data_IF_093660917378
#
_entry.id   IF_093660917378
#
_cell.length_a   1.000
_cell.length_b   1.000
_cell.length_c   1.000
_cell.angle_alpha   90.00
_cell.angle_beta   90.00
_cell.angle_gamma   90.00
#
_symmetry.space_group_name_H-M   'P 1'
#
loop_
_entity.id
_entity.type
_entity.pdbx_description
1 polymer ?
#
# COMPACT_ATOMS: atom_id res chain seq x y z
N UNK A 1 63.73 -33.11 -30.65
CA UNK A 1 63.19 -33.72 -29.75
C UNK A 1 61.63 -33.00 -29.05
N UNK A 2 60.48 -34.11 -28.78
CA UNK A 2 59.06 -32.63 -28.79
C UNK A 2 58.70 -32.71 -27.55
N UNK A 3 58.29 -31.29 -27.57
CA UNK A 3 57.93 -30.51 -26.42
C UNK A 3 56.58 -31.49 -26.04
N UNK A 4 55.88 -31.69 -25.13
CA UNK A 4 54.93 -32.55 -24.69
C UNK A 4 53.89 -31.06 -23.76
N UNK A 5 53.15 -30.08 -24.02
CA UNK A 5 52.16 -29.96 -23.53
C UNK A 5 51.45 -30.61 -22.26
N UNK A 6 51.15 -30.49 -21.24
CA UNK A 6 49.99 -30.84 -20.39
C UNK A 6 48.70 -30.02 -20.91
N UNK A 7 47.94 -30.80 -20.83
CA UNK A 7 46.66 -29.73 -21.12
C UNK A 7 45.75 -30.34 -19.96
N UNK A 8 45.80 -29.16 -18.85
CA UNK A 8 45.17 -29.00 -17.31
C UNK A 8 43.35 -29.40 -17.86
N UNK A 9 42.82 -30.12 -17.56
CA UNK A 9 41.64 -30.55 -18.19
C UNK A 9 40.59 -30.16 -16.48
N UNK A 10 40.09 -28.88 -16.57
CA UNK A 10 39.30 -28.80 -15.27
C UNK A 10 38.10 -29.73 -15.77
N UNK A 11 37.64 -30.60 -14.67
CA UNK A 11 36.23 -30.75 -14.46
C UNK A 11 35.40 -29.98 -14.12
N UNK A 12 34.76 -29.29 -14.68
CA UNK A 12 33.90 -27.96 -14.36
C UNK A 12 32.44 -29.60 -13.58
N UNK A 13 32.53 -29.68 -12.48
CA UNK A 13 31.09 -30.37 -12.11
C UNK A 13 30.35 -29.09 -12.06
N UNK A 14 29.05 -29.70 -12.95
CA UNK A 14 27.76 -29.02 -12.45
C UNK A 14 27.06 -29.43 -11.90
N UNK A 15 26.82 -28.93 -10.45
CA UNK A 15 25.36 -29.64 -9.57
C UNK A 15 24.16 -29.06 -11.09
N UNK A 16 23.88 -29.81 -11.38
CA UNK A 16 22.18 -29.93 -11.97
C UNK A 16 21.76 -30.61 -11.07
N UNK A 17 20.98 -29.07 -10.86
CA UNK A 17 19.86 -29.71 -9.48
C UNK A 17 18.29 -29.39 -10.76
N UNK A 18 18.28 -30.87 -10.66
CA UNK A 18 16.80 -31.37 -11.40
C UNK A 18 15.81 -30.80 -10.59
N UNK A 19 15.62 -29.48 -10.72
CA UNK A 19 14.62 -29.22 -10.48
C UNK A 19 13.45 -29.34 -12.05
N UNK A 20 12.28 -30.23 -11.55
CA UNK A 20 11.35 -31.03 -12.45
C UNK A 20 11.07 -29.73 -13.33
N UNK A 21 10.53 -29.79 -13.78
CA UNK A 21 9.86 -28.85 -14.47
C UNK A 21 8.39 -29.08 -14.08
N UNK A 22 7.92 -27.86 -13.10
CA UNK A 22 7.16 -28.06 -12.52
C UNK A 22 5.79 -28.74 -13.46
N UNK A 23 5.03 -28.80 -14.27
CA UNK A 23 4.03 -28.97 -15.07
C UNK A 23 2.75 -27.92 -15.24
N UNK A 24 3.23 -27.06 -16.41
CA UNK A 24 1.97 -26.01 -17.02
C UNK A 24 0.63 -26.21 -16.41
N UNK A 25 0.41 -25.00 -15.62
CA UNK A 25 -1.09 -24.88 -15.10
C UNK A 25 -2.74 -25.32 -14.89
N UNK A 26 -3.22 -24.96 -14.10
CA UNK A 26 -4.07 -25.61 -13.44
C UNK A 26 -5.30 -25.54 -14.19
N UNK A 27 -5.97 -27.17 -13.79
CA UNK A 27 -6.80 -27.92 -14.21
C UNK A 27 -9.01 -27.22 -14.12
N UNK A 28 -8.31 -26.69 -12.85
CA UNK A 28 -9.35 -25.64 -12.80
C UNK A 28 -9.73 -24.12 -13.45
N UNK A 29 -10.84 -23.60 -13.59
CA UNK A 29 -10.58 -22.30 -14.05
C UNK A 29 -11.36 -21.37 -12.65
N UNK A 30 -10.55 -19.74 -12.17
CA UNK A 30 -11.29 -19.51 -11.37
C UNK A 30 -12.60 -18.84 -12.10
N UNK A 31 -13.28 -18.58 -11.07
CA UNK A 31 -14.61 -17.76 -11.03
C UNK A 31 -13.91 -16.55 -12.05
N UNK A 32 -15.41 -15.80 -12.38
CA UNK A 32 -14.43 -14.67 -13.09
C UNK A 32 -15.20 -13.43 -12.35
N UNK A 33 -15.68 -13.69 -10.67
CA UNK A 33 -16.15 -12.18 -9.93
C UNK A 33 -15.52 -13.23 -8.58
N UNK A 34 -15.70 -12.45 -7.45
CA UNK A 34 -15.38 -13.44 -6.19
C UNK A 34 -16.09 -13.49 -5.50
N UNK A 35 -16.78 -14.94 -5.85
CA UNK A 35 -18.15 -15.81 -5.50
C UNK A 35 -17.57 -17.16 -5.20
N UNK A 36 -17.03 -17.42 -3.96
CA UNK A 36 -16.69 -18.85 -3.73
C UNK A 36 -17.93 -19.38 -2.57
N UNK A 37 -18.12 -20.82 -2.54
CA UNK A 37 -18.93 -20.79 -1.25
C UNK A 37 -17.79 -20.60 0.20
N UNK A 38 -19.22 -20.45 1.29
CA UNK A 38 -18.34 -20.10 2.56
C UNK A 38 -17.12 -18.90 2.26
N UNK A 39 -17.32 -17.82 1.62
CA UNK A 39 -16.70 -16.64 2.33
C UNK A 39 -17.19 -16.16 3.39
N UNK A 40 -16.34 -15.30 3.64
CA UNK A 40 -16.24 -14.27 5.19
C UNK A 40 -14.75 -13.25 5.13
N UNK A 41 -15.49 -12.20 4.94
CA UNK A 41 -14.49 -11.13 4.98
C UNK A 41 -15.62 -9.75 5.97
N UNK A 42 -16.17 -10.03 6.63
CA UNK A 42 -17.18 -9.25 7.22
C UNK A 42 -16.25 -8.21 8.00
N UNK A 43 -15.39 -8.85 9.04
CA UNK A 43 -14.38 -8.57 9.82
C UNK A 43 -13.49 -7.26 9.34
N UNK A 44 -13.24 -7.48 8.20
CA UNK A 44 -12.19 -6.63 7.29
C UNK A 44 -13.07 -5.55 6.89
N UNK A 45 -14.25 -6.00 6.24
CA UNK A 45 -15.16 -4.64 5.79
C UNK A 45 -15.20 -3.77 7.21
N UNK A 46 -15.71 -4.13 8.86
CA UNK A 46 -15.70 -3.51 9.53
C UNK A 46 -14.54 -2.57 9.91
N UNK A 47 -13.41 -3.47 9.33
CA UNK A 47 -11.87 -2.46 9.73
C UNK A 47 -11.91 -1.12 8.63
N UNK A 48 -12.16 -1.44 7.25
CA UNK A 48 -12.48 -0.33 6.01
C UNK A 48 -13.48 0.69 6.81
N UNK A 49 -14.52 0.21 7.48
CA UNK A 49 -15.75 1.71 8.16
C UNK A 49 -15.35 2.25 9.28
N UNK A 50 -14.04 1.23 9.78
CA UNK A 50 -13.47 2.02 10.86
C UNK A 50 -12.57 3.48 10.48
N UNK A 51 -11.51 3.07 9.49
CA UNK A 51 -10.84 4.10 8.51
C UNK A 51 -11.91 5.09 8.32
N UNK A 52 -12.89 4.74 7.10
CA UNK A 52 -13.91 5.96 6.90
C UNK A 52 -14.13 6.73 8.19
N UNK A 53 -14.60 5.96 9.48
CA UNK A 53 -14.73 6.93 10.52
C UNK A 53 -13.51 7.33 10.98
N UNK A 54 -12.35 7.48 10.59
CA UNK A 54 -11.39 7.98 11.55
C UNK A 54 -11.38 9.06 10.51
N UNK A 55 -11.08 8.76 8.99
CA UNK A 55 -10.85 10.05 8.44
C UNK A 55 -11.91 11.32 8.04
N UNK A 56 -13.11 10.82 8.63
CA UNK A 56 -14.47 11.64 8.82
C UNK A 56 -13.70 12.61 9.67
N UNK A 57 -13.35 11.91 11.13
CA UNK A 57 -13.37 13.00 12.59
C UNK A 57 -11.87 13.48 11.71
N UNK A 58 -10.69 13.19 11.33
CA UNK A 58 -9.65 13.38 10.92
C UNK A 58 -10.20 15.42 10.34
N UNK A 59 -10.86 14.60 9.12
CA UNK A 59 -11.07 15.83 8.28
C UNK A 59 -12.05 17.19 8.42
N UNK A 60 -12.75 16.34 10.17
CA UNK A 60 -13.06 18.02 10.75
C UNK A 60 -12.34 18.79 11.20
N UNK A 61 -11.16 18.62 11.49
CA UNK A 61 -10.26 19.42 11.58
C UNK A 61 -9.95 20.59 10.70
N UNK A 62 -10.25 20.06 9.54
CA UNK A 62 -10.01 21.07 8.27
C UNK A 62 -11.40 22.32 8.47
N UNK A 63 -12.01 21.99 9.44
CA UNK A 63 -13.14 23.14 9.54
C UNK A 63 -13.15 24.08 10.52
N UNK A 64 -12.89 25.47 9.66
CA UNK A 64 -12.69 26.74 10.83
C UNK A 64 -13.65 26.47 12.20
N UNK A 65 -12.33 27.00 13.27
CA UNK A 65 -13.48 26.40 14.66
C UNK A 65 -13.58 24.96 15.48
N UNK A 66 -13.25 24.21 14.78
CA UNK A 66 -13.17 22.91 15.36
C UNK A 66 -11.93 22.51 15.77
N UNK A 67 -11.63 21.84 16.79
CA UNK A 67 -10.47 21.52 17.44
C UNK A 67 -11.11 19.65 17.62
N UNK A 68 -9.95 18.71 16.86
CA UNK A 68 -10.09 17.28 16.93
C UNK A 68 -9.53 17.13 18.50
N UNK A 69 -9.72 16.04 19.16
CA UNK A 69 -9.30 15.41 20.21
C UNK A 69 -8.43 14.16 20.03
N UNK A 70 -7.39 14.50 19.86
CA UNK A 70 -6.12 13.50 19.65
C UNK A 70 -6.80 11.84 20.44
N UNK A 71 -7.24 11.87 21.91
CA UNK A 71 -8.00 10.79 22.41
C UNK A 71 -9.08 10.19 21.61
N UNK A 72 -10.17 11.08 20.97
CA UNK A 72 -11.39 10.93 20.25
C UNK A 72 -10.60 9.53 18.87
N UNK A 73 -9.27 10.18 17.85
CA UNK A 73 -8.92 9.43 17.01
C UNK A 73 -8.20 7.82 17.09
N UNK A 74 -7.78 8.51 18.75
CA UNK A 74 -6.80 7.49 19.73
C UNK A 74 -7.63 6.14 19.73
N UNK A 75 -9.04 6.31 20.21
CA UNK A 75 -10.25 5.68 20.84
C UNK A 75 -10.33 4.94 19.27
N UNK A 76 -10.63 5.41 17.79
CA UNK A 76 -10.97 4.55 16.85
C UNK A 76 -10.19 4.10 16.33
N UNK A 77 -9.05 4.33 16.36
CA UNK A 77 -7.87 3.35 16.05
C UNK A 77 -7.21 2.01 16.82
N UNK A 78 -7.60 2.19 18.29
CA UNK A 78 -7.48 1.27 19.14
C UNK A 78 -8.74 0.26 18.53
N UNK A 79 -9.39 0.35 17.76
CA UNK A 79 -10.33 -0.72 17.19
C UNK A 79 -9.58 -1.60 16.10
N UNK A 80 -8.32 -1.04 15.51
CA UNK A 80 -8.39 -1.30 14.06
C UNK A 80 -6.56 -2.23 14.92
N UNK A 81 -6.45 -1.71 15.89
CA UNK A 81 -4.98 -2.28 17.17
C UNK A 81 -4.21 -3.72 16.15
N UNK A 82 -5.08 -4.40 15.89
CA UNK A 82 -4.75 -6.24 15.91
C UNK A 82 -4.19 -6.41 14.06
N UNK A 83 -4.51 -4.67 13.51
CA UNK A 83 -4.58 -5.04 12.16
C UNK A 83 -3.32 -4.10 11.46
N UNK A 84 -2.71 -2.84 13.00
CA UNK A 84 -1.73 -2.04 13.07
C UNK A 84 -0.28 -2.76 12.92
N UNK A 85 0.63 -2.39 12.04
CA UNK A 85 2.06 -2.49 12.24
C UNK A 85 3.01 -1.61 13.56
N UNK A 86 3.27 -2.16 14.19
CA UNK A 86 4.05 -1.46 15.32
C UNK A 86 4.24 0.41 14.79
N UNK A 87 5.21 -0.09 13.89
CA UNK A 87 5.38 1.25 13.61
C UNK A 87 4.70 2.10 13.08
N UNK A 88 3.71 1.62 12.14
CA UNK A 88 2.75 2.76 12.10
C UNK A 88 1.99 2.82 13.30
N UNK A 89 1.50 2.10 14.36
CA UNK A 89 0.69 2.82 15.22
C UNK A 89 1.52 3.97 15.99
N UNK A 90 2.79 3.94 15.96
CA UNK A 90 3.68 4.84 16.58
C UNK A 90 3.64 6.07 15.69
N UNK A 91 3.44 5.64 14.51
CA UNK A 91 3.21 6.93 13.61
C UNK A 91 1.87 8.10 13.70
N UNK A 92 0.87 6.82 13.43
CA UNK A 92 -0.49 7.03 13.54
C UNK A 92 -1.00 8.19 15.23
N UNK A 93 -0.06 7.49 16.23
CA UNK A 93 -0.05 8.05 17.56
C UNK A 93 0.49 9.81 17.31
N UNK A 94 1.48 9.92 16.42
CA UNK A 94 2.23 11.19 16.35
C UNK A 94 1.63 12.28 15.66
N UNK A 95 0.63 11.72 14.54
CA UNK A 95 -0.03 12.38 13.39
C UNK A 95 -1.51 12.84 14.14
N UNK A 96 -2.32 12.02 14.99
CA UNK A 96 -3.28 12.66 15.77
C UNK A 96 -3.17 13.17 16.98
N UNK A 97 -1.87 13.38 17.68
CA UNK A 97 -1.38 14.38 18.14
C UNK A 97 -1.31 15.44 17.91
N UNK A 98 -0.75 15.57 16.68
CA UNK A 98 -0.34 16.88 15.70
C UNK A 98 -1.46 17.20 15.35
N UNK A 99 -2.32 16.26 14.69
CA UNK A 99 -4.01 17.33 14.39
C UNK A 99 -4.53 17.94 15.48
N UNK A 100 -4.72 16.97 16.48
CA UNK A 100 -5.08 17.69 17.94
C UNK A 100 -4.76 19.22 18.06
N UNK A 101 -2.96 19.11 18.22
CA UNK A 101 -2.41 20.44 18.47
C UNK A 101 -2.89 21.22 17.52
N UNK A 102 -2.89 21.08 16.19
CA UNK A 102 -2.88 22.37 15.38
C UNK A 102 -3.91 23.13 14.89
N UNK A 103 -5.17 21.54 14.87
CA UNK A 103 -6.84 21.96 15.14
C UNK A 103 -7.13 23.46 16.49
N UNK A 104 -6.56 23.86 16.92
CA UNK A 104 -6.56 23.95 17.96
C UNK A 104 -5.89 26.04 17.57
N UNK A 105 -5.04 26.19 16.60
CA UNK A 105 -5.20 27.38 15.93
C UNK A 105 -5.88 28.05 15.15
N UNK A 106 -6.18 29.62 15.48
CA UNK A 106 -7.02 30.44 15.15
C UNK A 106 -5.98 30.76 13.47
N UNK A 107 -5.13 30.82 13.30
CA UNK A 107 -4.03 31.45 12.48
C UNK A 107 -4.27 30.76 10.71
N UNK A 108 -4.12 31.55 10.17
CA UNK A 108 -4.33 31.60 8.75
C UNK A 108 -2.41 30.93 8.14
N UNK A 109 -2.55 29.47 7.93
CA UNK A 109 -1.77 29.02 7.59
C UNK A 109 -0.96 29.53 6.60
N UNK A 110 0.74 29.77 7.08
CA UNK A 110 1.97 30.17 6.15
C UNK A 110 3.22 29.07 6.98
N UNK A 111 4.35 29.36 6.29
CA UNK A 111 5.29 28.71 6.40
C UNK A 111 6.13 29.55 8.08
N UNK A 112 6.01 28.09 9.23
CA UNK A 112 6.46 28.80 10.26
C UNK A 112 5.19 28.61 11.18
N UNK A 113 4.00 28.86 10.68
CA UNK A 113 2.33 28.62 11.25
C UNK A 113 1.38 28.00 11.07
N UNK A 114 1.06 26.99 11.91
CA UNK A 114 -0.02 25.97 11.91
C UNK A 114 -1.06 26.75 11.72
N UNK A 115 -1.99 26.36 10.79
CA UNK A 115 -3.49 26.87 10.86
C UNK A 115 -4.10 26.32 9.39
N UNK A 116 -5.27 27.14 9.36
CA UNK A 116 -6.04 26.59 8.25
C UNK A 116 -6.09 27.41 6.43
N UNK A 117 -5.85 26.98 5.96
CA UNK A 117 -5.78 27.93 3.84
C UNK A 117 -6.60 26.76 3.14
N UNK A 118 -7.05 27.12 2.32
CA UNK A 118 -7.78 26.51 1.39
C UNK A 118 -8.75 25.33 1.75
N UNK A 119 -9.11 25.21 2.97
CA UNK A 119 -9.70 23.57 2.94
C UNK A 119 -8.99 22.86 3.62
N UNK A 120 -7.78 23.09 4.26
CA UNK A 120 -6.89 22.28 5.16
C UNK A 120 -6.21 22.85 6.51
N UNK A 121 -6.45 21.88 7.26
CA UNK A 121 -5.00 22.09 8.39
C UNK A 121 -3.93 21.53 7.70
N UNK A 122 -3.14 22.71 8.15
CA UNK A 122 -1.69 22.97 8.12
C UNK A 122 -0.92 22.48 9.83
N UNK A 123 0.29 22.12 9.41
CA UNK A 123 1.04 21.96 9.96
C UNK A 123 2.45 23.14 10.00
N UNK A 124 3.14 23.84 10.87
CA UNK A 124 4.44 24.39 10.59
C UNK A 124 4.68 24.50 9.34
N UNK A 125 5.11 23.18 9.01
CA UNK A 125 5.88 23.20 7.68
C UNK A 125 4.79 22.55 6.38
N UNK A 126 3.93 23.28 6.79
CA UNK A 126 2.68 23.26 5.70
C UNK A 126 2.41 21.70 5.27
N UNK A 127 2.41 20.63 5.80
CA UNK A 127 2.20 19.24 5.89
C UNK A 127 1.04 19.17 6.49
N UNK A 128 0.07 18.50 5.99
CA UNK A 128 -1.53 18.33 5.91
C UNK A 128 -1.74 16.58 6.63
N UNK A 129 -1.71 16.70 7.69
CA UNK A 129 -1.64 15.77 8.93
C UNK A 129 -2.95 14.17 8.12
N UNK A 130 -4.01 15.17 7.66
CA UNK A 130 -5.30 14.46 7.16
C UNK A 130 -5.04 13.79 5.75
N UNK A 131 -4.05 14.10 5.20
CA UNK A 131 -3.66 13.57 3.92
C UNK A 131 -2.42 12.38 4.13
N UNK A 132 -1.69 12.99 5.08
CA UNK A 132 -0.52 12.24 5.13
C UNK A 132 -0.94 10.82 5.81
N UNK A 133 -2.29 10.64 6.83
CA UNK A 133 -2.62 9.57 7.73
C UNK A 133 -3.39 8.78 6.51
N UNK A 134 -3.84 9.29 5.06
CA UNK A 134 -4.11 8.35 4.40
C UNK A 134 -3.35 7.15 3.86
N UNK A 135 -2.01 7.39 3.25
CA UNK A 135 -0.82 6.64 2.88
C UNK A 135 -0.47 6.01 4.52
N UNK A 136 -0.63 6.57 5.11
CA UNK A 136 -0.39 5.45 6.26
C UNK A 136 -1.41 4.92 6.79
N UNK A 137 -2.51 4.68 7.01
CA UNK A 137 -3.63 3.63 6.99
C UNK A 137 -3.44 2.96 5.94
N UNK A 138 -3.37 3.10 4.68
CA UNK A 138 -3.55 1.99 3.40
C UNK A 138 -2.07 1.31 3.78
N UNK A 139 -1.02 2.00 3.77
CA UNK A 139 0.33 0.59 4.36
C UNK A 139 0.15 0.10 5.90
N UNK A 140 0.57 0.68 6.52
CA UNK A 140 0.35 0.83 7.67
C UNK A 140 -0.45 -0.11 8.72
N UNK A 141 -1.82 -0.54 7.70
CA UNK A 141 -3.02 -1.26 8.29
C UNK A 141 -3.31 -2.13 7.36
N UNK A 142 -3.48 -1.79 6.24
CA UNK A 142 -3.94 -2.65 5.09
C UNK A 142 -3.50 -3.90 4.65
N UNK A 143 -2.26 -2.83 4.05
CA UNK A 143 -1.34 -4.10 3.08
C UNK A 143 -0.28 -4.48 4.21
N UNK A 144 0.03 -3.97 5.60
CA UNK A 144 0.79 -4.65 6.56
C UNK A 144 -0.49 -5.74 6.54
N UNK A 145 -2.13 -5.95 6.92
CA UNK A 145 -2.86 -6.84 7.46
C UNK A 145 -2.53 -7.75 6.03
N UNK A 146 -2.54 -7.45 4.90
CA UNK A 146 -2.75 -8.61 3.72
C UNK A 146 -1.57 -9.33 3.79
N UNK A 147 -0.50 -8.82 3.67
CA UNK A 147 0.30 -9.35 4.00
C UNK A 147 0.92 -10.34 5.17
N UNK A 148 0.26 -9.90 6.20
CA UNK A 148 0.48 -11.25 7.49
C UNK A 148 -0.67 -12.48 7.25
N UNK A 149 -1.99 -11.69 6.58
CA UNK A 149 -2.84 -12.71 5.89
C UNK A 149 -2.43 -13.71 4.94
N UNK A 150 -1.48 -13.44 4.25
CA UNK A 150 -0.87 -14.55 3.12
C UNK A 150 0.20 -14.69 3.43
N UNK A 151 0.83 -14.52 4.09
CA UNK A 151 2.40 -14.85 4.69
C UNK A 151 2.36 -16.38 6.36
N UNK A 152 1.25 -15.37 6.72
CA UNK A 152 1.36 -16.00 8.51
C UNK A 152 0.18 -16.95 8.17
N UNK A 153 -1.03 -16.77 7.68
CA UNK A 153 -2.25 -17.57 8.12
C UNK A 153 -2.66 -18.29 6.81
N UNK A 154 -1.73 -18.26 5.35
CA UNK A 154 -1.80 -19.46 4.95
C UNK A 154 -0.39 -20.22 4.60
N UNK A 155 0.38 -20.10 5.46
CA UNK A 155 1.54 -20.94 5.24
C UNK A 155 0.97 -22.71 5.05
N UNK A 156 2.12 -23.13 5.43
CA UNK A 156 2.33 -24.34 5.04
C UNK A 156 2.11 -24.98 6.86
N UNK A 157 1.02 -25.82 6.96
CA UNK A 157 0.58 -26.11 8.35
C UNK A 157 -0.84 -25.88 8.69
N UNK A 158 -1.33 -24.71 8.16
CA UNK A 158 -2.71 -24.69 8.37
C UNK A 158 -3.92 -24.88 8.03
N UNK A 159 -4.93 -25.26 8.45
CA UNK A 159 -6.30 -26.40 8.01
C UNK A 159 -6.37 -26.07 6.76
N UNK A 160 -6.34 -27.03 5.94
CA UNK A 160 -6.87 -26.84 4.35
C UNK A 160 -7.79 -27.87 4.50
N UNK A 161 -8.85 -28.53 5.26
CA UNK A 161 -9.47 -29.88 5.14
C UNK A 161 -10.81 -30.17 5.79
N UNK A 162 -10.41 -28.94 6.69
CA UNK A 162 -11.71 -28.92 7.66
C UNK A 162 -12.80 -28.06 7.53
N UNK A 163 -14.15 -28.02 7.19
CA UNK A 163 -14.72 -26.89 6.49
C UNK A 163 -16.07 -26.41 7.77
N UNK A 164 -15.90 -25.49 8.15
CA UNK A 164 -16.71 -24.52 8.98
C UNK A 164 -17.97 -24.46 8.23
N UNK A 165 -19.12 -24.44 8.46
CA UNK A 165 -20.28 -23.34 7.63
C UNK A 165 -20.10 -22.17 7.36
N UNK A 166 -20.26 -21.03 6.31
CA UNK A 166 -19.88 -19.65 6.29
C UNK A 166 -18.69 -19.36 6.71
N UNK A 167 -17.51 -19.76 6.64
CA UNK A 167 -16.24 -19.41 7.00
C UNK A 167 -15.09 -20.43 5.78
N UNK A 168 -15.62 -21.87 5.55
CA UNK A 168 -14.75 -22.42 4.74
C UNK A 168 -13.76 -22.97 5.62
N UNK A 169 -12.63 -23.81 5.25
CA UNK A 169 -11.71 -24.28 5.51
C UNK A 169 -10.52 -22.89 6.25
N UNK A 170 -10.10 -22.61 7.31
CA UNK A 170 -8.98 -22.48 7.62
C UNK A 170 -8.29 -20.90 7.06
N UNK A 171 -7.38 -21.85 5.99
CA UNK A 171 -6.60 -21.25 4.77
C UNK A 171 -7.74 -20.69 4.17
N UNK A 172 -8.67 -20.68 3.44
CA UNK A 172 -9.84 -20.25 3.11
C UNK A 172 -10.25 -19.12 3.46
N UNK A 173 -10.41 -19.03 4.66
CA UNK A 173 -10.95 -17.72 5.79
C UNK A 173 -10.15 -17.14 5.70
N UNK A 174 -8.70 -17.32 5.66
CA UNK A 174 -7.64 -15.90 6.08
C UNK A 174 -7.25 -15.86 4.14
N UNK A 175 -7.69 -16.17 3.42
CA UNK A 175 -7.35 -15.61 1.68
C UNK A 175 -8.54 -14.63 1.22
N UNK A 176 -9.67 -15.29 2.09
CA UNK A 176 -11.06 -14.22 2.16
C UNK A 176 -10.86 -13.30 2.84
N UNK A 177 -10.39 -13.32 4.16
CA UNK A 177 -9.96 -11.84 5.14
C UNK A 177 -8.91 -11.24 4.17
N UNK A 178 -7.95 -11.69 4.01
CA UNK A 178 -7.65 -10.60 2.92
C UNK A 178 -7.78 -9.77 1.97
N UNK A 179 -8.81 -10.80 0.81
CA UNK A 179 -9.33 -10.42 0.16
C UNK A 179 -10.47 -8.69 0.81
N UNK A 180 -10.86 -8.67 1.66
CA UNK A 180 -11.74 -7.93 2.39
C UNK A 180 -11.11 -6.61 2.43
N UNK A 181 -9.71 -6.83 3.02
CA UNK A 181 -9.00 -5.88 2.80
C UNK A 181 -8.44 -4.80 1.45
N UNK A 182 -8.69 -5.37 0.59
CA UNK A 182 -8.24 -4.99 -0.62
C UNK A 182 -8.96 -3.85 -0.71
N UNK A 183 -10.73 -3.66 -0.54
CA UNK A 183 -11.84 -2.78 -0.27
C UNK A 183 -11.98 -2.84 -1.72
N UNK A 184 -12.46 -3.98 -2.49
CA UNK A 184 -13.13 -3.93 -3.89
C UNK A 184 -14.02 -4.90 -3.46
N UNK A 185 -15.46 -4.53 -4.39
CA UNK A 185 -16.05 -5.45 -4.42
C UNK A 185 -16.32 -6.37 -5.85
N UNK A 186 -17.24 -7.76 -5.49
CA UNK A 186 -16.53 -9.26 -6.02
C UNK A 186 -16.32 -9.32 -7.48
N UNK A 187 -17.01 -7.71 -7.96
CA UNK A 187 -17.19 -8.13 -9.67
C UNK A 187 -16.18 -6.96 -10.09
N UNK A 188 -15.12 -6.26 -9.78
CA UNK A 188 -13.99 -5.45 -9.60
C UNK A 188 -12.77 -6.43 -10.80
N UNK A 189 -12.65 -5.43 -11.83
CA UNK A 189 -12.70 -4.02 -11.88
C UNK A 189 -13.76 -3.63 -12.93
N UNK A 190 -14.59 -4.70 -13.45
CA UNK A 190 -16.00 -4.03 -13.94
C UNK A 190 -17.05 -3.55 -13.58
N UNK A 191 -16.88 -3.86 -12.02
CA UNK A 191 -17.92 -2.74 -10.88
C UNK A 191 -17.11 -2.33 -9.81
N UNK A 192 -17.76 -0.88 -9.85
CA UNK A 192 -16.50 -0.13 -9.07
C UNK A 192 -17.27 1.07 -8.37
N UNK A 193 -18.35 0.32 -7.95
CA UNK A 193 -19.19 1.19 -6.46
C UNK A 193 -18.42 0.70 -5.14
N UNK A 194 -18.61 1.27 -4.26
CA UNK A 194 -18.05 1.11 -3.22
C UNK A 194 -16.94 0.63 -3.35
N UNK A 195 -15.42 0.83 -4.25
CA UNK A 195 -14.21 0.77 -3.82
C UNK A 195 -13.61 1.71 -2.70
N UNK A 196 -13.10 1.12 -2.05
CA UNK A 196 -12.08 2.00 -1.00
C UNK A 196 -10.66 1.83 -1.13
N UNK A 197 -10.01 2.71 -0.52
CA UNK A 197 -8.52 2.65 -0.29
C UNK A 197 -7.51 1.83 -1.23
N UNK A 198 -6.80 0.83 -0.97
CA UNK A 198 -6.07 0.23 -2.24
C UNK A 198 -6.70 -0.32 -3.32
N UNK A 199 -7.82 -0.55 -3.49
CA UNK A 199 -8.85 -0.78 -4.77
C UNK A 199 -9.15 0.36 -5.04
N UNK A 200 -9.48 1.90 -4.59
CA UNK A 200 -9.20 3.40 -4.90
C UNK A 200 -8.30 3.47 -6.06
N UNK A 201 -6.54 3.50 -5.19
CA UNK A 201 -5.38 3.86 -5.78
C UNK A 201 -4.91 2.42 -7.08
N UNK A 202 -5.80 1.45 -7.29
CA UNK A 202 -5.46 0.18 -7.98
C UNK A 202 -5.79 0.87 -9.08
N UNK A 203 -7.30 1.27 -8.88
CA UNK A 203 -7.95 1.90 -10.63
C UNK A 203 -7.26 3.42 -11.07
N UNK A 204 -7.14 4.67 -9.97
CA UNK A 204 -6.72 5.70 -10.31
C UNK A 204 -5.34 5.19 -11.07
N UNK A 205 -4.83 4.72 -10.97
CA UNK A 205 -2.90 4.56 -11.56
C UNK A 205 -2.86 3.46 -12.86
N UNK A 206 -4.19 3.24 -12.63
CA UNK A 206 -3.81 1.99 -13.81
C UNK A 206 -3.91 2.16 -14.95
N UNK A 207 -3.86 3.52 -15.17
CA UNK A 207 -3.12 4.08 -16.57
C UNK A 207 -1.90 3.61 -16.87
N UNK A 208 -1.35 3.93 -15.43
CA UNK A 208 0.49 3.62 -15.69
C UNK A 208 0.66 2.28 -16.16
N UNK A 209 0.12 2.09 -15.30
CA UNK A 209 0.23 0.33 -15.21
C UNK A 209 -0.47 -0.38 -14.88
N UNK A 210 -1.18 -1.77 -15.15
CA UNK A 210 -2.27 -2.13 -14.68
C UNK A 210 -1.79 -3.07 -13.35
N UNK A 211 -2.54 -2.46 -12.30
CA UNK A 211 -2.82 -3.21 -10.96
C UNK A 211 -4.37 -4.17 -10.63
N UNK A 212 -5.25 -2.92 -11.00
CA UNK A 212 -6.78 -3.73 -10.69
C UNK A 212 -6.96 -5.02 -11.26
N UNK A 213 -6.41 -5.34 -12.75
CA UNK A 213 -6.91 -6.50 -13.03
C UNK A 213 -6.00 -8.05 -12.74
N UNK A 214 -5.03 -7.63 -12.76
CA UNK A 214 -3.68 -8.18 -11.76
C UNK A 214 -4.19 -8.55 -10.40
N UNK A 215 -4.40 -7.69 -9.75
CA UNK A 215 -5.05 -7.86 -8.17
C UNK A 215 -6.06 -8.97 -8.32
N UNK A 216 -6.84 -8.37 -8.40
CA UNK A 216 -8.13 -9.29 -8.71
C UNK A 216 -7.93 -10.53 -9.06
N UNK A 217 -7.20 -10.85 -10.53
CA UNK A 217 -6.84 -12.56 -10.66
C UNK A 217 -6.12 -12.90 -9.88
N UNK A 218 -5.49 -12.20 -9.19
CA UNK A 218 -4.15 -13.13 -8.40
C UNK A 218 -5.20 -13.54 -7.30
N UNK A 219 -5.92 -12.66 -6.28
CA UNK A 219 -6.82 -13.34 -5.31
C UNK A 219 -7.71 -14.33 -5.67
N UNK A 220 -8.51 -14.61 -6.71
CA UNK A 220 -9.30 -15.47 -7.35
C UNK A 220 -8.63 -16.83 -7.74
N UNK A 221 -7.51 -16.55 -8.57
CA UNK A 221 -6.72 -17.62 -8.33
C UNK A 221 -5.87 -18.33 -7.46
N UNK A 222 -5.53 -17.67 -6.61
CA UNK A 222 -4.93 -18.29 -5.12
C UNK A 222 -6.24 -18.78 -4.80
N UNK A 223 -7.38 -17.94 -4.62
CA UNK A 223 -8.73 -18.80 -3.36
C UNK A 223 -9.26 -19.80 -4.39
N UNK A 224 -9.20 -20.45 -5.70
CA UNK A 224 -9.64 -21.04 -6.33
C UNK A 224 -8.12 -22.56 -6.03
N UNK A 225 -7.18 -22.22 -5.81
CA UNK A 225 -6.08 -23.16 -5.77
C UNK A 225 -5.82 -23.74 -4.43
N UNK A 226 -6.14 -22.83 -3.48
CA UNK A 226 -6.62 -23.40 -1.85
C UNK A 226 -7.60 -23.94 -2.06
N UNK A 227 -8.75 -24.40 -2.63
CA UNK A 227 -10.12 -24.82 -2.77
C UNK A 227 -9.37 -26.43 -3.32
N UNK A 228 -8.25 -26.36 -4.47
CA UNK A 228 -7.70 -27.94 -4.99
C UNK A 228 -7.08 -28.15 -3.93
N UNK A 229 -6.48 -27.53 -3.32
CA UNK A 229 -5.23 -27.96 -2.73
C UNK A 229 -3.82 -27.74 -3.17
N UNK A 230 -3.58 -26.71 -4.53
CA UNK A 230 -2.50 -26.14 -5.32
C UNK A 230 -1.86 -25.30 -4.48
N UNK A 231 -0.95 -26.03 -3.54
CA UNK A 231 -0.24 -25.04 -2.89
C UNK A 231 0.92 -24.38 -3.33
N UNK A 232 1.22 -24.72 -4.63
CA UNK A 232 2.16 -23.81 -5.42
C UNK A 232 1.89 -22.99 -5.89
N UNK A 233 0.51 -23.02 -6.85
CA UNK A 233 0.14 -21.99 -7.36
C UNK A 233 -0.50 -20.85 -6.36
N UNK A 234 -0.91 -21.14 -5.18
CA UNK A 234 -1.51 -20.25 -4.41
C UNK A 234 -0.08 -19.45 -3.51
N UNK A 235 1.25 -19.80 -3.47
CA UNK A 235 2.75 -19.77 -3.31
C UNK A 235 2.73 -18.50 -4.44
N UNK A 236 2.31 -18.96 -5.85
CA UNK A 236 2.90 -17.89 -6.41
C UNK A 236 2.10 -16.66 -6.74
N UNK A 237 0.60 -16.73 -6.20
CA UNK A 237 -0.24 -15.77 -6.02
C UNK A 237 -0.17 -14.75 -4.83
N UNK A 238 0.67 -15.50 -3.83
CA UNK A 238 1.00 -14.81 -2.53
C UNK A 238 1.59 -13.47 -3.10
N UNK A 239 2.84 -14.34 -3.71
CA UNK A 239 4.20 -13.45 -4.46
C UNK A 239 3.76 -12.37 -5.22
N UNK A 240 2.05 -12.94 -5.97
CA UNK A 240 2.07 -12.11 -6.72
C UNK A 240 1.45 -10.66 -6.39
N UNK A 241 0.86 -10.94 -5.57
CA UNK A 241 -0.67 -9.73 -4.65
C UNK A 241 1.15 -9.23 -3.84
N UNK A 242 1.75 -9.65 -2.89
CA UNK A 242 2.16 -8.30 -2.23
C UNK A 242 3.38 -7.95 -3.41
N UNK A 243 3.67 -7.96 -4.10
CA UNK A 243 5.08 -7.34 -4.86
C UNK A 243 4.24 -6.09 -5.79
N UNK A 244 2.65 -6.09 -6.20
CA UNK A 244 2.07 -5.56 -6.68
C UNK A 244 1.65 -4.39 -5.61
N UNK A 245 1.07 -5.07 -4.50
CA UNK A 245 0.87 -3.99 -3.52
C UNK A 245 1.77 -2.92 -2.86
N UNK A 246 2.79 -3.42 -3.02
CA UNK A 246 4.71 -2.75 -2.59
C UNK A 246 4.27 -1.33 -4.19
N UNK A 247 4.64 -2.15 -5.42
CA UNK A 247 4.36 -1.07 -6.61
C UNK A 247 3.55 -0.46 -6.48
N UNK A 248 2.14 -0.79 -6.30
CA UNK A 248 0.63 0.15 -6.37
C UNK A 248 1.24 1.24 -5.17
N UNK A 249 1.58 1.16 -3.95
CA UNK A 249 2.18 2.53 -3.01
C UNK A 249 2.79 3.20 -3.49
N UNK A 250 4.17 2.41 -4.24
CA UNK A 250 4.93 3.91 -4.79
C UNK A 250 4.91 4.53 -6.26
N UNK A 251 3.58 3.61 -7.02
CA UNK A 251 2.89 4.43 -7.81
C UNK A 251 2.17 5.54 -7.18
N UNK A 252 1.20 5.14 -6.12
CA UNK A 252 0.32 6.20 -5.41
C UNK A 252 1.42 7.41 -4.99
N UNK A 253 2.50 7.19 -4.58
CA UNK A 253 3.50 8.46 -3.91
C UNK A 253 3.68 8.85 -5.46
N UNK A 254 4.16 8.77 -6.40
CA UNK A 254 4.27 9.02 -7.89
C UNK A 254 2.74 10.12 -8.27
N UNK A 255 1.98 9.39 -8.43
CA UNK A 255 0.48 9.86 -8.71
C UNK A 255 0.31 10.94 -7.86
N UNK A 256 0.31 11.48 -6.56
CA UNK A 256 -0.04 12.47 -5.60
C UNK A 256 0.87 13.17 -5.92
N UNK A 257 1.93 13.30 -6.60
CA UNK A 257 3.39 14.25 -7.13
C UNK A 257 2.83 15.18 -7.79
N UNK A 258 2.57 13.93 -8.99
CA UNK A 258 1.97 14.64 -10.38
C UNK A 258 0.41 15.54 -10.18
N UNK A 259 -0.53 15.06 -9.28
CA UNK A 259 -1.34 15.79 -8.83
C UNK A 259 -1.20 17.06 -7.90
N UNK A 260 0.05 17.49 -7.31
CA UNK A 260 0.91 18.35 -6.77
C UNK A 260 0.94 19.16 -7.63
N UNK A 261 2.15 18.67 -9.30
CA UNK A 261 1.82 19.66 -9.98
C UNK A 261 0.97 20.38 -10.88
N UNK A 262 -0.01 19.71 -10.74
CA UNK A 262 -1.36 20.17 -11.54
C UNK A 262 -1.69 21.08 -11.31
N UNK A 263 -2.07 21.03 -9.42
CA UNK A 263 -2.47 22.15 -8.67
C UNK A 263 -1.31 22.98 -8.59
N UNK A 264 -0.08 22.96 -8.62
CA UNK A 264 0.66 24.21 -8.69
C UNK A 264 0.52 25.01 -10.34
N UNK A 265 0.64 24.04 -11.41
CA UNK A 265 0.11 24.75 -12.57
C UNK A 265 -1.15 25.34 -12.33
N UNK A 266 -1.89 25.15 -11.91
CA UNK A 266 -3.19 25.93 -11.20
C UNK A 266 -3.56 26.75 -10.66
N UNK A 267 -2.76 27.40 -10.00
CA UNK A 267 -2.37 28.50 -8.67
C UNK A 267 -3.10 27.44 -7.50
N UNK A 268 -3.63 26.60 -7.34
CA UNK A 268 -4.21 25.66 -5.80
C UNK A 268 -2.61 24.94 -4.69
N UNK A 269 -2.00 25.67 -4.71
CA UNK A 269 -0.52 25.56 -3.42
C UNK A 269 -1.20 24.92 -2.67
N UNK A 270 -2.27 25.10 -1.67
CA UNK A 270 -2.69 23.85 -0.93
C UNK A 270 -3.06 23.34 -1.01
N UNK A 271 -3.93 22.76 -2.35
CA UNK A 271 -3.98 21.21 -2.91
C UNK A 271 -2.89 20.60 -2.93
N UNK A 272 -1.46 21.36 -3.79
CA UNK A 272 -0.22 20.62 -4.12
C UNK A 272 0.50 20.13 -2.55
N UNK A 273 0.48 21.10 -0.97
CA UNK A 273 0.93 20.10 -0.24
C UNK A 273 -0.01 19.57 0.41
N UNK A 274 -1.34 19.52 0.54
CA UNK A 274 -1.88 18.19 0.94
C UNK A 274 -1.46 16.93 0.01
N UNK A 275 -1.24 16.95 -1.76
CA UNK A 275 -1.01 16.00 -2.37
C UNK A 275 0.56 15.56 -2.06
N UNK A 276 1.60 16.47 -2.01
CA UNK A 276 2.85 15.66 -1.54
C UNK A 276 2.57 15.71 -0.18
N UNK A 277 1.85 15.82 1.08
CA UNK A 277 1.63 15.16 2.66
C UNK A 277 0.64 13.65 1.52
N UNK A 278 0.08 13.06 0.97
CA UNK A 278 -0.45 12.10 0.80
C UNK A 278 0.99 10.87 0.34
N UNK A 279 1.70 11.74 -0.69
CA UNK A 279 3.34 10.89 -1.16
C UNK A 279 3.89 10.59 0.01
N UNK A 280 3.93 12.08 0.96
CA UNK A 280 5.07 11.29 2.31
C UNK A 280 4.03 10.29 2.96
N UNK A 281 3.07 9.84 3.00
CA UNK A 281 2.13 8.97 3.65
C UNK A 281 2.64 7.57 3.24
N UNK A 282 2.54 7.74 1.83
CA UNK A 282 3.03 6.11 0.94
C UNK A 282 4.23 6.25 0.98
N UNK A 283 5.43 7.13 0.58
CA UNK A 283 6.52 6.80 0.98
C UNK A 283 6.91 5.98 2.33
N UNK A 284 6.57 6.96 3.79
CA UNK A 284 6.50 6.61 5.04
C UNK A 284 6.29 5.01 4.84
N UNK A 285 4.39 4.45 4.43
CA UNK A 285 4.09 3.47 4.32
C UNK A 285 4.71 2.60 3.99
N UNK A 286 5.83 2.81 2.69
CA UNK A 286 6.55 1.62 2.34
C UNK A 286 7.39 1.24 3.99
N UNK A 287 7.96 1.36 4.52
CA UNK A 287 8.67 1.25 6.08
C UNK A 287 8.05 0.05 6.96
N UNK A 288 6.41 -0.14 6.58
CA UNK A 288 5.52 -0.95 7.26
C UNK A 288 5.60 -2.23 6.50
N UNK A 289 5.75 -2.52 5.62
CA UNK A 289 6.26 -3.28 5.09
C UNK A 289 7.06 -4.81 5.55
N UNK A 290 6.73 -6.13 5.51
CA UNK A 290 7.62 -6.68 6.30
C UNK A 290 9.31 -6.51 4.91
N UNK A 291 10.21 -7.00 5.99
CA UNK A 291 11.44 -6.59 5.36
C UNK A 291 11.94 -7.78 4.50
N UNK A 292 11.12 -9.10 4.63
CA UNK A 292 11.36 -10.03 3.74
C UNK A 292 10.74 -10.49 2.06
N UNK A 293 9.70 -9.11 2.09
CA UNK A 293 8.94 -9.38 0.87
C UNK A 293 9.20 -8.21 0.25
N UNK A 294 10.00 -6.87 1.18
CA UNK A 294 9.87 -5.50 0.36
C UNK A 294 10.98 -5.43 0.01
N UNK A 295 10.67 -5.00 -1.43
CA UNK A 295 11.50 -4.36 -2.63
C UNK A 295 12.84 -3.16 -2.47
N UNK A 296 12.29 -2.08 -1.95
CA UNK A 296 12.49 -1.19 -0.89
C UNK A 296 13.14 -1.10 0.04
N UNK A 297 14.86 -0.37 0.11
CA UNK A 297 15.40 -0.58 1.18
C UNK A 297 15.17 0.69 2.45
N UNK A 298 15.54 0.23 3.76
CA UNK A 298 15.16 1.32 4.52
C UNK A 298 16.18 2.52 4.39
N UNK A 299 17.14 2.70 3.89
CA UNK A 299 18.03 3.55 3.44
C UNK A 299 17.54 4.68 2.20
N UNK A 300 17.05 3.70 1.23
CA UNK A 300 16.17 4.30 0.15
C UNK A 300 14.66 5.11 0.61
N UNK A 301 14.33 4.91 1.66
CA UNK A 301 13.28 5.06 2.12
C UNK A 301 13.39 6.44 3.05
N UNK A 302 14.54 6.74 4.02
CA UNK A 302 15.18 7.58 4.58
C UNK A 302 15.39 8.58 3.74
N UNK A 303 16.16 7.79 2.43
CA UNK A 303 16.49 9.22 1.42
C UNK A 303 15.67 9.81 0.30
N UNK A 304 14.33 9.13 0.10
CA UNK A 304 13.27 9.47 0.07
C UNK A 304 12.56 10.84 0.89
N UNK A 305 12.48 10.42 2.44
CA UNK A 305 11.93 11.15 3.22
C UNK A 305 12.82 12.51 3.34
N UNK A 306 14.22 12.19 3.15
CA UNK A 306 15.00 13.37 3.78
C UNK A 306 14.90 14.73 2.56
N UNK A 307 14.64 13.36 0.93
CA UNK A 307 14.64 14.62 -0.14
C UNK A 307 13.09 15.59 0.03
N UNK A 308 11.69 15.17 0.63
CA UNK A 308 10.58 15.26 0.39
C UNK A 308 10.95 16.83 2.07
N UNK A 309 11.56 16.03 2.95
CA UNK A 309 11.23 16.52 4.27
C UNK A 309 10.06 16.67 4.71
N UNK A 310 9.61 17.50 6.09
CA UNK A 310 8.95 18.07 6.67
C UNK A 310 8.18 19.35 6.52
N UNK A 311 8.70 20.34 5.49
CA UNK A 311 8.67 21.67 5.14
C UNK A 311 8.27 21.73 3.80
N UNK A 312 7.36 21.81 3.83
CA UNK A 312 6.80 21.51 2.39
C UNK A 312 6.80 22.39 1.39
N UNK A 313 7.10 23.60 2.04
CA UNK A 313 7.69 25.37 1.56
C UNK A 313 8.35 25.30 0.51
N UNK A 314 9.30 24.46 1.05
CA UNK A 314 10.61 24.46 0.53
C UNK A 314 10.72 23.24 -0.55
N UNK A 315 10.11 22.27 -0.45
CA UNK A 315 10.01 21.66 -1.66
C UNK A 315 8.64 21.55 -2.72
N UNK A 316 7.26 21.87 -2.55
CA UNK A 316 6.60 22.08 -3.43
C UNK A 316 6.87 23.76 -4.33
N UNK A 317 7.18 23.31 -5.16
CA UNK A 317 7.80 23.51 -6.94
C UNK A 317 9.23 23.69 -7.11
N UNK A 318 9.46 23.12 -5.64
CA UNK A 318 11.17 22.47 -6.40
C UNK A 318 11.52 21.16 -7.40
N UNK A 319 11.18 21.79 -8.85
CA UNK A 319 11.36 20.31 -9.70
C UNK A 319 12.74 20.13 -9.37
N UNK A 320 13.35 20.31 -9.08
CA UNK A 320 14.77 19.83 -8.93
C UNK A 320 14.75 18.04 -7.97
N UNK A 321 14.40 18.52 -6.50
CA UNK A 321 14.31 17.51 -5.53
C UNK A 321 12.68 16.52 -6.05
N UNK A 322 12.18 16.87 -6.11
CA UNK A 322 10.54 16.28 -7.28
C UNK A 322 10.99 15.68 -8.74
N UNK A 323 12.27 15.78 -8.78
CA UNK A 323 12.72 15.09 -9.95
C UNK A 323 13.26 14.03 -9.24
N UNK A 324 13.82 14.19 -8.30
CA UNK A 324 15.09 13.44 -8.02
C UNK A 324 14.15 11.99 -7.00
N UNK A 325 13.12 12.60 -6.33
CA UNK A 325 12.28 11.81 -6.00
C UNK A 325 11.17 10.65 -6.75
N UNK A 326 10.80 11.27 -7.41
CA UNK A 326 10.57 10.58 -8.76
C UNK A 326 11.59 9.38 -9.47
N UNK A 327 12.86 9.86 -9.79
CA UNK A 327 13.88 9.17 -10.22
C UNK A 327 14.09 7.99 -9.21
N UNK A 328 14.48 8.16 -7.59
CA UNK A 328 14.75 7.09 -7.29
C UNK A 328 13.40 5.96 -7.27
N UNK A 329 12.53 6.43 -6.89
CA UNK A 329 11.00 5.35 -6.80
C UNK A 329 11.02 4.60 -8.32
N UNK A 330 11.25 5.63 -9.58
CA UNK A 330 11.56 4.92 -10.90
C UNK A 330 12.45 4.21 -10.83
N UNK A 331 13.64 3.75 -10.08
CA UNK A 331 14.65 3.71 -10.30
C UNK A 331 14.83 1.44 -9.38
N UNK A 332 14.07 2.02 -8.09
CA UNK A 332 13.99 1.18 -7.47
C UNK A 332 12.90 0.21 -8.16
N UNK A 333 11.56 0.46 -8.55
CA UNK A 333 10.28 -0.07 -9.05
C UNK A 333 10.50 -0.44 -10.67
N UNK A 334 11.48 0.60 -11.48
CA UNK A 334 11.88 0.00 -12.88
C UNK A 334 10.65 0.73 -13.57
N UNK A 335 10.17 1.64 -13.12
CA UNK A 335 8.78 2.44 -14.00
C UNK A 335 9.35 3.31 -14.98
N UNK A 336 9.30 2.86 -15.96
CA UNK A 336 9.55 3.94 -17.58
C UNK A 336 9.18 5.45 -17.15
N UNK A 337 9.40 6.39 -17.71
CA UNK A 337 9.12 7.83 -17.91
C UNK A 337 7.65 8.14 -17.99
N UNK A 338 7.23 7.34 -19.20
CA UNK A 338 5.88 6.78 -19.79
C UNK A 338 5.04 6.14 -18.43
N UNK A 339 5.21 5.48 -17.80
CA UNK A 339 4.51 4.86 -16.96
C UNK A 339 4.32 6.17 -15.85
N UNK A 340 5.44 6.56 -15.22
CA UNK A 340 5.49 7.84 -13.80
C UNK A 340 4.18 9.07 -14.45
N UNK A 341 4.93 9.48 -15.75
CA UNK A 341 4.08 10.62 -16.23
C UNK A 341 2.25 10.61 -16.15
N UNK A 342 2.10 8.55 -16.46
CA UNK A 342 0.58 8.42 -16.42
C UNK A 342 0.53 7.70 -15.42
N UNK A 343 0.83 7.53 -14.10
CA UNK A 343 0.57 7.57 -12.86
C UNK A 343 -0.53 8.99 -12.32
#
# INVERSE_FOLDING_TARGET
MKTHQAVLLIALILFGSCVKPNPIWSTYNPPATYVFNNVNDSAQVAVLDTLDNLSNNVNAANTSGRVVSAQVLQNILSHVSAYTSTAAAADLQAYTDSIALYSASTATASNGVAGRAGGYLFSPGGVVYGSLIQGTLISGILTYSIDRYLVDSVANGIDNSTVVPGYGTAMEHHWDEAFGLFGVPNGFPNYVQGVRYIGNFSNLIDKGQAFSTPLMTAFLTGRAAITHKDYGTKQTQVSAILAALEQLEAAAALHELNQADAAVASSQMQAAMADVSTALGFIRGLSYETVASRIITDVQIAQLETMVGYNLYNFVGNTTQESQVRALLGEVYGFTSTQMAAF
#
